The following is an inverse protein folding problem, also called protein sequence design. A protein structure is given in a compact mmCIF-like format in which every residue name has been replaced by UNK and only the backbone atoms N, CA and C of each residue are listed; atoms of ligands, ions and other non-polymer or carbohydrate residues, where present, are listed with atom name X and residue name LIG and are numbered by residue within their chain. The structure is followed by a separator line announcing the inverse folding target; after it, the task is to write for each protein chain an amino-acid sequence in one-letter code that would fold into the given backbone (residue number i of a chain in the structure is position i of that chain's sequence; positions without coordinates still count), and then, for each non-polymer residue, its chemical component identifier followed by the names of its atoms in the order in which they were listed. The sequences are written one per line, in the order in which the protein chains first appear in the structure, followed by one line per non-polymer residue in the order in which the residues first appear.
data_IF_193968006680
#
_entry.id   IF_193968006680
#
_cell.length_a   1.000
_cell.length_b   1.000
_cell.length_c   1.000
_cell.angle_alpha   90.00
_cell.angle_beta   90.00
_cell.angle_gamma   90.00
#
_symmetry.space_group_name_H-M   'P 1'
#
loop_
_entity.id
_entity.type
_entity.pdbx_description
1 polymer ?
#
# COMPACT_ATOMS: atom_id res chain seq x y z
N UNK A 1 53.66 -56.07 -15.80
CA UNK A 1 53.34 -57.33 -15.53
C UNK A 1 52.64 -56.76 -14.27
N UNK A 2 51.35 -57.40 -14.40
CA UNK A 2 50.70 -57.91 -13.00
C UNK A 2 50.39 -59.01 -12.31
N UNK A 3 50.42 -59.30 -11.85
CA UNK A 3 49.01 -59.38 -10.12
C UNK A 3 49.74 -59.33 -9.17
N UNK A 4 48.57 -59.09 -7.89
CA UNK A 4 47.19 -59.59 -7.67
C UNK A 4 47.12 -58.49 -7.03
N UNK A 5 45.37 -57.86 -6.45
CA UNK A 5 44.39 -59.21 -5.89
C UNK A 5 44.09 -59.55 -4.66
N UNK A 6 43.73 -59.10 -3.69
CA UNK A 6 42.27 -59.65 -3.16
C UNK A 6 41.05 -59.26 -2.89
N UNK A 7 40.00 -60.28 -2.72
CA UNK A 7 38.60 -59.41 -2.71
C UNK A 7 38.29 -60.39 -1.58
N UNK A 8 37.43 -60.13 -0.66
CA UNK A 8 36.51 -61.36 0.20
C UNK A 8 35.04 -60.13 0.32
N UNK A 9 34.02 -60.83 0.37
CA UNK A 9 32.51 -60.11 0.68
C UNK A 9 31.74 -61.11 1.24
N UNK A 10 30.31 -60.87 2.01
CA UNK A 10 29.29 -61.40 2.72
C UNK A 10 29.87 -60.90 4.36
N UNK A 11 28.60 -60.66 5.15
CA UNK A 11 27.27 -61.16 4.62
C UNK A 11 26.18 -59.47 4.82
N UNK A 12 24.81 -59.87 4.56
CA UNK A 12 23.64 -59.38 5.20
C UNK A 12 23.13 -59.86 6.10
N UNK A 13 22.24 -58.96 7.27
CA UNK A 13 20.86 -59.96 8.24
C UNK A 13 19.97 -58.71 7.85
N UNK A 14 18.61 -59.27 7.84
CA UNK A 14 17.02 -58.46 8.12
C UNK A 14 16.61 -58.58 9.53
N UNK A 15 16.12 -57.78 9.93
CA UNK A 15 14.54 -57.41 10.90
C UNK A 15 14.46 -56.12 10.85
N UNK A 16 12.94 -55.89 10.21
CA UNK A 16 11.41 -56.17 10.20
C UNK A 16 10.83 -56.46 10.93
N UNK A 17 9.53 -55.69 10.87
CA UNK A 17 8.34 -55.41 11.31
C UNK A 17 7.90 -54.69 12.41
N UNK A 18 7.06 -54.18 12.39
CA UNK A 18 5.51 -53.84 12.05
C UNK A 18 4.36 -53.25 13.12
N UNK A 19 3.91 -52.83 12.29
CA UNK A 19 2.26 -52.24 12.76
C UNK A 19 2.12 -51.15 14.02
N UNK A 20 1.17 -50.35 14.38
CA UNK A 20 -0.55 -50.21 13.66
C UNK A 20 -0.89 -48.74 13.83
N UNK A 21 -1.69 -48.11 12.68
CA UNK A 21 -3.08 -48.36 12.79
C UNK A 21 -3.92 -47.76 14.04
N UNK A 22 -4.64 -46.49 14.16
CA UNK A 22 -5.62 -46.00 12.91
C UNK A 22 -6.36 -45.31 13.91
N UNK A 23 -6.71 -43.89 13.37
CA UNK A 23 -8.44 -43.51 12.80
C UNK A 23 -8.50 -41.90 12.40
N UNK A 24 -9.84 -41.72 12.38
CA UNK A 24 -10.00 -40.67 11.73
C UNK A 24 -10.86 -39.53 12.54
N UNK A 25 -10.98 -37.92 12.39
CA UNK A 25 -12.22 -37.71 13.20
C UNK A 25 -12.34 -36.58 12.08
N UNK A 26 -13.58 -35.89 11.86
CA UNK A 26 -14.34 -35.27 11.13
C UNK A 26 -14.96 -33.61 10.80
N UNK A 27 -14.89 -32.99 10.17
CA UNK A 27 -15.13 -31.82 9.86
C UNK A 27 -14.99 -30.69 10.74
N UNK A 28 -14.69 -29.43 10.82
CA UNK A 28 -14.57 -27.92 11.33
C UNK A 28 -14.17 -26.90 10.38
N UNK A 29 -15.70 -26.27 10.00
CA UNK A 29 -15.83 -25.38 9.22
C UNK A 29 -15.23 -24.18 10.55
N UNK A 30 -14.36 -23.24 9.92
CA UNK A 30 -14.11 -22.19 10.64
C UNK A 30 -13.80 -21.00 9.48
N UNK A 31 -15.13 -20.82 8.95
CA UNK A 31 -14.74 -19.50 7.75
C UNK A 31 -14.89 -17.97 8.93
N UNK A 32 -13.42 -17.52 9.18
CA UNK A 32 -13.41 -16.07 9.57
C UNK A 32 -14.45 -15.28 8.65
N UNK A 33 -15.72 -15.00 9.06
CA UNK A 33 -16.27 -13.80 8.52
C UNK A 33 -16.04 -12.63 9.52
N UNK A 34 -14.77 -12.23 8.81
CA UNK A 34 -13.99 -10.69 9.40
C UNK A 34 -15.04 -9.71 8.47
N UNK A 35 -16.55 -9.65 9.04
CA UNK A 35 -17.39 -8.54 8.57
C UNK A 35 -16.84 -7.34 9.14
N UNK A 36 -16.10 -6.39 9.02
CA UNK A 36 -15.60 -5.37 9.15
C UNK A 36 -16.92 -4.69 8.08
N UNK A 37 -18.19 -4.57 9.18
CA UNK A 37 -19.31 -3.62 8.27
C UNK A 37 -19.03 -2.06 8.70
N UNK A 38 -18.24 -1.44 7.43
CA UNK A 38 -18.53 -0.12 6.90
C UNK A 38 -19.61 0.70 6.99
N UNK A 39 -20.20 0.92 7.93
CA UNK A 39 -21.52 1.16 8.37
C UNK A 39 -21.63 3.19 8.11
N UNK A 40 -21.59 3.36 6.40
CA UNK A 40 -21.85 4.79 6.16
C UNK A 40 -22.83 5.24 7.29
N UNK A 41 -22.58 6.30 8.16
CA UNK A 41 -23.16 6.23 9.30
C UNK A 41 -24.84 7.46 8.93
N UNK A 42 -26.05 6.97 9.06
CA UNK A 42 -27.14 7.51 7.95
C UNK A 42 -27.47 8.93 9.52
N UNK A 43 -27.12 9.65 8.75
CA UNK A 43 -26.69 10.93 9.12
C UNK A 43 -28.14 11.75 9.34
N UNK A 44 -29.20 11.06 8.53
CA UNK A 44 -30.95 11.32 8.62
C UNK A 44 -31.45 11.58 10.03
N UNK A 45 -30.26 10.92 10.73
CA UNK A 45 -31.66 10.54 11.89
C UNK A 45 -30.97 12.02 13.08
N UNK A 46 -30.41 12.81 12.61
CA UNK A 46 -30.00 14.11 13.71
C UNK A 46 -31.33 15.20 13.51
N UNK A 47 -32.20 14.88 13.36
CA UNK A 47 -33.77 15.67 13.66
C UNK A 47 -34.98 15.21 14.72
N UNK A 48 -34.40 15.64 15.86
CA UNK A 48 -35.52 15.43 17.14
C UNK A 48 -35.02 16.74 18.35
N UNK A 49 -36.41 17.56 18.50
CA UNK A 49 -36.37 18.38 19.33
C UNK A 49 -37.78 19.09 19.43
N UNK A 50 -37.95 19.49 20.78
CA UNK A 50 -39.91 19.84 20.30
C UNK A 50 -39.90 21.14 20.43
N UNK A 51 -41.03 21.75 20.17
CA UNK A 51 -42.05 23.24 19.84
C UNK A 51 -42.88 22.89 20.99
N UNK A 52 -42.57 23.84 22.51
CA UNK A 52 -43.49 23.54 23.22
C UNK A 52 -43.78 25.05 23.88
N UNK A 53 -45.04 25.93 24.08
CA UNK A 53 -45.19 27.34 24.09
C UNK A 53 -46.52 28.04 23.89
N UNK A 54 -47.83 27.67 23.57
CA UNK A 54 -48.38 28.19 24.92
C UNK A 54 -48.78 29.55 25.16
N UNK A 55 -49.87 29.71 24.18
CA UNK A 55 -50.83 30.87 24.24
C UNK A 55 -51.07 31.93 25.58
N UNK A 56 -50.94 32.83 25.43
CA UNK A 56 -51.16 33.86 26.37
C UNK A 56 -52.89 34.93 26.33
N UNK A 57 -53.40 35.12 27.26
CA UNK A 57 -54.40 36.01 27.25
C UNK A 57 -54.41 37.29 28.96
N UNK A 58 -54.45 38.34 28.58
CA UNK A 58 -55.25 39.23 29.43
C UNK A 58 -55.16 40.40 29.40
N UNK A 59 -56.54 41.15 29.41
CA UNK A 59 -57.07 42.31 29.92
C UNK A 59 -56.76 43.19 31.44
N UNK A 60 -56.68 44.08 31.61
CA UNK A 60 -56.52 45.36 30.96
C UNK A 60 -56.18 45.98 32.16
N UNK A 61 -55.94 47.47 32.03
CA UNK A 61 -56.62 48.73 30.90
C UNK A 61 -55.72 49.76 31.61
N UNK A 62 -55.70 51.02 31.02
CA UNK A 62 -55.48 52.25 31.38
C UNK A 62 -53.92 53.29 31.65
N UNK A 63 -53.73 54.35 31.08
CA UNK A 63 -52.64 55.08 31.05
C UNK A 63 -52.65 56.36 30.12
N UNK A 64 -53.06 57.21 30.67
CA UNK A 64 -52.40 58.52 29.16
C UNK A 64 -51.67 58.53 28.42
N UNK A 65 -51.65 59.60 27.52
CA UNK A 65 -50.94 59.83 25.99
C UNK A 65 -49.87 60.32 26.62
N UNK A 66 -48.39 60.30 26.11
CA UNK A 66 -47.39 60.96 26.02
C UNK A 66 -46.61 60.58 24.39
N UNK A 67 -46.34 61.48 23.41
CA UNK A 67 -45.64 61.02 22.51
C UNK A 67 -43.86 60.32 23.02
N UNK A 68 -43.77 59.44 23.62
CA UNK A 68 -42.41 59.24 23.44
C UNK A 68 -42.13 58.47 21.79
N UNK A 69 -41.51 59.60 21.36
CA UNK A 69 -40.22 59.14 20.00
C UNK A 69 -39.81 57.66 20.10
N UNK A 70 -40.13 56.78 19.19
CA UNK A 70 -39.91 55.37 19.00
C UNK A 70 -38.62 56.19 18.29
N UNK A 71 -37.38 55.63 18.50
CA UNK A 71 -36.06 55.74 17.22
C UNK A 71 -36.41 54.51 16.81
N UNK A 72 -36.72 54.73 15.26
CA UNK A 72 -36.23 53.56 14.17
C UNK A 72 -34.53 53.69 14.37
N UNK A 73 -34.26 52.49 15.41
CA UNK A 73 -33.21 52.06 15.23
C UNK A 73 -33.55 50.84 16.06
N UNK A 74 -33.90 49.90 15.02
CA UNK A 74 -34.07 48.33 14.79
C UNK A 74 -32.53 47.90 14.73
N UNK A 75 -31.85 48.48 15.32
CA UNK A 75 -29.86 48.40 14.92
C UNK A 75 -30.13 46.93 14.86
N UNK A 76 -29.09 46.95 13.53
CA UNK A 76 -28.94 45.30 13.22
C UNK A 76 -28.56 44.75 14.24
N UNK A 77 -28.94 43.72 14.84
CA UNK A 77 -27.65 42.75 15.72
C UNK A 77 -26.77 41.93 14.89
N UNK A 78 -25.86 42.56 14.30
CA UNK A 78 -24.67 41.37 13.76
C UNK A 78 -25.62 39.91 13.58
N UNK A 79 -26.02 39.11 12.72
CA UNK A 79 -26.33 38.21 13.02
C UNK A 79 -24.91 37.04 13.71
N UNK A 80 -25.16 36.64 14.63
CA UNK A 80 -24.28 35.22 15.30
C UNK A 80 -23.56 34.55 14.67
N UNK A 81 -22.25 34.57 14.86
CA UNK A 81 -21.57 33.31 13.56
C UNK A 81 -22.46 32.10 13.29
N UNK A 82 -23.05 31.72 14.36
CA UNK A 82 -23.81 30.36 14.03
C UNK A 82 -25.17 30.63 13.43
N UNK A 83 -26.15 31.49 13.35
CA UNK A 83 -27.27 32.19 12.62
C UNK A 83 -26.66 32.57 11.02
N UNK A 84 -25.36 33.06 10.55
CA UNK A 84 -24.53 33.67 9.17
C UNK A 84 -24.09 31.84 8.85
N UNK A 85 -23.69 30.94 10.06
CA UNK A 85 -23.28 29.70 9.45
C UNK A 85 -24.53 28.88 8.62
N UNK A 86 -25.63 29.05 9.60
CA UNK A 86 -27.30 28.30 9.56
C UNK A 86 -27.54 28.88 8.05
N UNK A 87 -27.77 29.50 7.52
CA UNK A 87 -28.41 30.63 6.51
C UNK A 87 -27.62 30.17 5.20
N UNK A 88 -25.95 30.34 5.74
CA UNK A 88 -25.17 29.78 4.57
C UNK A 88 -25.23 27.99 4.37
N UNK A 89 -25.17 27.56 5.13
CA UNK A 89 -25.84 25.89 4.94
C UNK A 89 -27.00 25.35 4.56
N UNK A 90 -28.26 26.49 4.77
CA UNK A 90 -29.25 26.25 4.17
C UNK A 90 -29.33 26.62 2.57
N UNK A 91 -28.44 27.85 2.49
CA UNK A 91 -27.80 28.14 0.98
C UNK A 91 -27.43 27.06 0.23
N UNK A 92 -26.86 26.25 0.50
CA UNK A 92 -25.80 25.46 0.20
C UNK A 92 -26.47 24.31 0.58
N UNK A 93 -27.16 23.83 0.99
CA UNK A 93 -28.17 22.16 1.27
C UNK A 93 -28.17 21.90 -0.47
N UNK A 94 -28.97 22.14 -0.76
CA UNK A 94 -28.99 21.71 -2.31
C UNK A 94 -27.76 21.56 -3.34
N UNK A 95 -27.12 22.37 -2.89
CA UNK A 95 -25.48 22.64 -4.09
C UNK A 95 -24.76 21.29 -3.67
N UNK A 96 -24.80 21.39 -2.33
CA UNK A 96 -23.82 20.66 -1.34
C UNK A 96 -24.57 18.79 -1.51
N UNK A 97 -26.00 18.84 -1.60
CA UNK A 97 -26.32 17.34 -1.77
C UNK A 97 -26.29 16.85 -3.39
N UNK A 98 -26.10 18.08 -4.54
CA UNK A 98 -25.82 17.38 -5.66
C UNK A 98 -24.34 17.44 -5.86
N UNK A 99 -23.39 17.63 -5.49
CA UNK A 99 -22.18 17.56 -5.38
C UNK A 99 -22.24 16.52 -4.67
N UNK A 100 -22.14 15.99 -3.56
CA UNK A 100 -21.62 14.48 -2.98
C UNK A 100 -22.25 13.59 -3.73
N UNK A 101 -23.93 13.17 -4.64
CA UNK A 101 -23.85 12.72 -5.25
C UNK A 101 -23.03 12.29 -6.51
N UNK A 102 -22.39 13.64 -7.10
CA UNK A 102 -21.72 13.14 -8.18
C UNK A 102 -20.46 13.02 -7.91
N UNK A 103 -19.97 13.59 -6.77
CA UNK A 103 -18.76 12.85 -6.05
C UNK A 103 -19.08 11.11 -5.57
N UNK A 104 -19.88 11.18 -4.89
CA UNK A 104 -19.77 9.59 -4.51
C UNK A 104 -20.17 8.38 -5.57
N UNK A 105 -21.27 9.06 -7.04
CA UNK A 105 -21.42 8.18 -8.38
C UNK A 105 -19.59 8.21 -8.89
N UNK A 106 -18.97 9.36 -8.92
CA UNK A 106 -17.61 9.29 -9.32
C UNK A 106 -16.16 8.25 -9.00
N UNK A 107 -16.50 8.44 -7.52
CA UNK A 107 -15.37 7.67 -6.67
C UNK A 107 -16.26 5.95 -7.37
N UNK A 108 -17.70 6.09 -6.84
CA UNK A 108 -18.25 4.47 -7.11
C UNK A 108 -17.67 4.16 -8.28
N UNK A 109 -17.42 4.85 -9.61
CA UNK A 109 -17.15 4.28 -10.63
C UNK A 109 -15.39 4.04 -10.94
N UNK A 110 -14.68 4.85 -10.63
CA UNK A 110 -13.17 5.20 -10.18
C UNK A 110 -12.48 3.98 -9.50
N UNK A 111 -13.59 3.70 -8.35
CA UNK A 111 -12.66 2.71 -6.80
C UNK A 111 -12.48 1.41 -7.74
N UNK A 112 -11.16 0.65 -7.62
CA UNK A 112 -10.88 -0.77 -8.14
C UNK A 112 -11.74 -2.02 -7.57
N UNK A 113 -12.08 -2.22 -8.22
CA UNK A 113 -13.46 -3.76 -7.43
C UNK A 113 -12.15 -4.44 -6.41
N UNK A 114 -12.82 -4.90 -5.04
CA UNK A 114 -12.17 -5.65 -4.26
C UNK A 114 -11.22 -7.04 -4.41
N UNK A 115 -11.83 -7.18 -5.83
CA UNK A 115 -10.80 -8.58 -5.98
C UNK A 115 -9.74 -8.15 -6.58
N UNK A 116 -9.07 -7.04 -7.10
CA UNK A 116 -7.61 -6.62 -7.49
C UNK A 116 -7.34 -6.47 -6.20
N UNK A 117 -7.51 -6.45 -5.11
CA UNK A 117 -6.60 -6.07 -3.86
C UNK A 117 -6.68 -7.72 -3.15
N UNK A 118 -7.12 -8.73 -3.46
CA UNK A 118 -7.12 -10.13 -3.12
C UNK A 118 -5.18 -11.14 -3.53
N UNK A 119 -6.08 -10.75 -5.68
CA UNK A 119 -4.70 -10.98 -6.33
C UNK A 119 -3.21 -10.17 -6.54
N UNK A 120 -3.80 -9.03 -5.55
CA UNK A 120 -2.44 -8.64 -5.32
C UNK A 120 -1.49 -9.12 -4.31
N UNK A 121 -2.63 -9.41 -2.91
CA UNK A 121 -2.36 -9.74 -2.03
C UNK A 121 -1.54 -10.96 -1.82
N UNK A 122 -2.31 -11.95 -2.80
CA UNK A 122 -2.10 -13.60 -2.82
C UNK A 122 -0.65 -13.58 -3.64
N UNK A 123 -0.19 -12.53 -4.92
CA UNK A 123 0.70 -12.29 -5.80
C UNK A 123 2.01 -11.73 -4.42
N UNK A 124 1.71 -10.56 -4.11
CA UNK A 124 2.85 -9.90 -3.19
C UNK A 124 3.13 -11.16 -2.20
N UNK A 125 2.81 -11.82 -1.25
CA UNK A 125 2.76 -12.77 -0.69
C UNK A 125 4.23 -14.14 -1.38
N UNK A 126 3.58 -14.41 -2.62
CA UNK A 126 4.28 -15.28 -3.14
C UNK A 126 5.83 -14.32 -3.56
N UNK A 127 5.16 -12.98 -4.29
CA UNK A 127 7.01 -12.43 -4.56
C UNK A 127 7.77 -12.15 -2.92
N UNK A 128 6.76 -12.01 -1.97
CA UNK A 128 7.90 -11.93 -0.27
C UNK A 128 8.63 -13.70 -0.03
N UNK A 129 7.74 -14.37 -0.54
CA UNK A 129 8.77 -16.08 -0.78
C UNK A 129 9.24 -15.89 -1.39
N UNK A 130 9.68 -15.55 -2.39
CA UNK A 130 10.43 -15.59 -3.88
C UNK A 130 11.69 -14.55 -3.10
N UNK A 131 11.55 -13.41 -2.83
CA UNK A 131 12.64 -13.05 -2.23
C UNK A 131 13.55 -12.84 -0.78
N UNK A 132 12.78 -13.80 0.01
CA UNK A 132 13.16 -14.46 0.91
C UNK A 132 14.13 -15.63 0.90
N UNK A 133 13.46 -16.45 -0.35
CA UNK A 133 14.76 -17.32 -1.01
C UNK A 133 15.80 -17.37 -2.08
N UNK A 134 15.90 -15.76 -2.45
CA UNK A 134 17.04 -15.22 -3.12
C UNK A 134 18.16 -15.14 -2.07
N UNK A 135 19.71 -16.03 -2.81
CA UNK A 135 21.03 -16.30 -2.56
C UNK A 135 21.68 -15.05 -2.29
N UNK A 136 22.49 -14.45 -1.16
CA UNK A 136 23.04 -13.26 -1.18
C UNK A 136 24.85 -13.91 -1.99
N UNK A 137 24.61 -12.61 -2.97
CA UNK A 137 25.80 -13.10 -3.61
C UNK A 137 26.98 -12.07 -2.98
N UNK A 138 28.59 -12.85 -3.61
CA UNK A 138 29.50 -12.24 -3.58
C UNK A 138 29.94 -10.89 -3.83
N UNK A 139 30.62 -10.09 -3.20
CA UNK A 139 30.95 -8.93 -3.73
C UNK A 139 32.34 -8.96 -4.88
N UNK A 140 31.75 -7.84 -5.99
CA UNK A 140 32.42 -7.84 -7.22
C UNK A 140 31.96 -6.51 -7.70
N UNK A 141 33.44 -5.94 -8.06
CA UNK A 141 33.18 -4.71 -9.23
C UNK A 141 31.87 -4.67 -10.00
N UNK A 142 31.79 -2.97 -10.07
CA UNK A 142 30.11 -2.81 -10.33
C UNK A 142 30.53 -2.61 -12.65
N UNK A 143 31.89 -2.18 -12.47
CA UNK A 143 32.23 -2.57 -14.21
C UNK A 143 32.16 -4.03 -14.70
N UNK A 144 32.44 -4.59 -13.84
CA UNK A 144 32.19 -6.38 -13.94
C UNK A 144 30.40 -6.62 -13.79
N UNK A 145 29.84 -6.16 -12.77
CA UNK A 145 28.69 -6.84 -12.75
C UNK A 145 27.22 -6.32 -14.10
N UNK A 146 28.32 -4.85 -14.43
CA UNK A 146 27.14 -4.39 -15.54
C UNK A 146 27.56 -4.94 -17.04
N UNK A 147 28.84 -5.41 -17.18
CA UNK A 147 28.70 -6.35 -18.24
C UNK A 147 28.49 -7.84 -18.15
N UNK A 148 28.08 -8.58 -16.56
CA UNK A 148 27.27 -9.52 -16.41
C UNK A 148 25.74 -9.52 -16.76
N UNK A 149 25.40 -8.10 -16.60
CA UNK A 149 23.65 -7.72 -16.46
C UNK A 149 23.54 -7.74 -18.12
N UNK A 150 24.11 -7.39 -18.33
CA UNK A 150 24.35 -6.29 -20.27
C UNK A 150 24.22 -8.21 -21.16
N UNK A 151 24.96 -9.42 -20.92
CA UNK A 151 24.79 -10.56 -21.01
C UNK A 151 23.30 -11.35 -21.17
N UNK A 152 22.43 -10.85 -20.06
CA UNK A 152 21.41 -11.34 -19.36
C UNK A 152 20.33 -10.33 -19.54
N UNK A 153 19.99 -9.70 -20.61
CA UNK A 153 19.64 -8.75 -21.17
C UNK A 153 18.55 -7.65 -20.38
N UNK A 154 19.27 -7.61 -18.95
CA UNK A 154 19.13 -6.24 -18.15
C UNK A 154 19.97 -4.99 -17.87
N UNK A 155 19.72 -4.23 -18.62
CA UNK A 155 20.65 -3.08 -19.18
C UNK A 155 20.38 -2.23 -17.28
N UNK A 156 21.95 -1.43 -17.15
CA UNK A 156 21.96 -0.81 -16.23
C UNK A 156 21.56 0.62 -16.22
N UNK A 157 20.51 1.53 -15.66
CA UNK A 157 19.97 2.25 -15.68
C UNK A 157 20.89 3.87 -14.99
N UNK A 158 22.12 3.98 -14.54
CA UNK A 158 23.07 5.04 -14.57
C UNK A 158 24.10 5.16 -15.68
N UNK A 159 24.77 6.21 -15.71
CA UNK A 159 25.96 6.12 -16.36
C UNK A 159 26.43 6.40 -15.28
N UNK A 160 28.21 5.76 -15.22
CA UNK A 160 28.54 6.10 -13.65
C UNK A 160 30.01 6.68 -14.56
N UNK A 161 30.83 7.47 -13.42
CA UNK A 161 32.31 8.44 -14.02
C UNK A 161 33.62 7.44 -14.03
N UNK A 162 34.00 7.67 -14.77
CA UNK A 162 35.35 6.61 -14.89
C UNK A 162 35.82 6.48 -13.68
N UNK A 163 36.43 6.97 -12.40
CA UNK A 163 36.68 6.57 -10.99
C UNK A 163 35.65 5.99 -10.77
N UNK A 164 34.44 5.05 -11.09
CA UNK A 164 33.74 4.20 -10.43
C UNK A 164 34.03 2.72 -10.85
N UNK A 165 35.65 2.60 -11.12
CA UNK A 165 36.32 0.70 -11.18
C UNK A 165 36.27 0.57 -9.66
N UNK A 166 36.24 1.56 -8.90
CA UNK A 166 36.64 0.70 -7.17
C UNK A 166 34.92 0.36 -7.11
N UNK A 167 34.02 0.85 -7.06
CA UNK A 167 32.81 0.66 -6.33
C UNK A 167 32.36 -1.01 -6.74
N UNK A 168 32.72 -1.32 -5.58
CA UNK A 168 32.43 -2.78 -5.34
C UNK A 168 30.60 -2.90 -4.77
N UNK A 169 30.23 -3.92 -5.64
CA UNK A 169 28.90 -4.20 -5.07
C UNK A 169 28.67 -5.54 -4.81
N UNK A 170 27.33 -5.88 -4.06
CA UNK A 170 27.44 -7.07 -3.57
C UNK A 170 25.21 -7.28 -3.29
N UNK A 171 24.52 -8.57 -3.98
CA UNK A 171 23.53 -8.54 -3.17
C UNK A 171 23.36 -9.05 -1.96
N UNK A 172 22.09 -8.99 -1.03
CA UNK A 172 21.98 -9.15 0.20
C UNK A 172 20.44 -9.46 -0.06
N UNK A 173 19.68 -10.14 0.92
CA UNK A 173 18.15 -9.40 0.60
C UNK A 173 17.51 -9.11 0.94
N UNK A 174 16.45 -8.59 0.90
CA UNK A 174 15.94 -7.37 1.49
C UNK A 174 15.41 -7.58 3.02
N UNK A 175 15.75 -6.39 4.07
CA UNK A 175 15.33 -6.78 5.27
C UNK A 175 13.66 -6.76 5.54
N UNK A 176 12.95 -6.18 4.49
CA UNK A 176 11.75 -5.84 4.35
C UNK A 176 10.96 -5.80 3.01
N UNK A 177 9.93 -5.81 2.27
CA UNK A 177 9.34 -5.39 1.26
C UNK A 177 8.38 -4.41 2.16
N UNK A 178 7.65 -3.59 1.48
CA UNK A 178 6.68 -2.55 2.02
C UNK A 178 5.46 -2.24 0.79
N UNK A 179 4.37 -2.50 0.76
CA UNK A 179 3.59 -1.36 0.08
C UNK A 179 3.45 -0.33 0.61
N UNK A 180 3.53 1.19 -0.55
CA UNK A 180 3.17 2.22 -0.26
C UNK A 180 2.16 3.05 -1.30
N UNK A 181 2.27 3.94 -1.42
CA UNK A 181 1.56 4.87 -2.26
C UNK A 181 -0.46 4.86 -2.38
N UNK A 182 -1.28 5.14 -3.28
CA UNK A 182 -2.38 5.10 -3.36
C UNK A 182 -2.80 3.95 -2.86
N UNK A 183 -2.22 3.10 -2.93
CA UNK A 183 -2.80 1.44 -2.98
C UNK A 183 -2.92 1.23 -1.72
N UNK A 184 -1.88 1.88 -1.06
CA UNK A 184 -1.76 1.31 0.23
C UNK A 184 -2.85 1.84 1.24
N UNK A 185 -3.20 3.00 0.83
CA UNK A 185 -3.90 4.30 1.56
C UNK A 185 -5.59 4.20 0.87
N UNK A 186 -5.66 3.03 0.36
CA UNK A 186 -6.94 2.84 -0.45
C UNK A 186 -7.36 4.24 -1.08
N UNK A 187 -6.66 5.07 -1.85
CA UNK A 187 -6.94 6.15 -2.49
C UNK A 187 -6.58 6.01 -3.81
N UNK A 188 -6.19 4.89 -4.36
CA UNK A 188 -5.93 4.24 -5.74
C UNK A 188 -7.33 4.23 -6.64
N UNK A 189 -7.49 5.48 -7.85
CA UNK A 189 -8.77 5.45 -8.17
C UNK A 189 -8.04 5.50 -9.85
N UNK A 190 -9.31 5.01 -10.88
CA UNK A 190 -8.91 4.38 -11.92
C UNK A 190 -8.22 2.91 -12.23
N UNK A 191 -7.72 3.01 -14.12
CA UNK A 191 -6.84 1.87 -14.27
C UNK A 191 -6.09 2.25 -15.39
N UNK A 192 -4.82 1.84 -15.32
CA UNK A 192 -4.37 0.88 -14.80
C UNK A 192 -3.88 0.67 -13.73
N UNK A 193 -4.44 -0.36 -12.50
CA UNK A 193 -4.16 -0.01 -10.93
C UNK A 193 -2.51 0.55 -10.79
N UNK A 194 -1.94 0.97 -10.30
CA UNK A 194 -0.15 1.04 -10.04
C UNK A 194 -0.31 0.65 -8.61
N UNK A 195 0.74 0.29 -8.07
CA UNK A 195 1.14 -0.14 -6.98
C UNK A 195 2.64 0.28 -6.50
N UNK A 196 2.77 0.96 -5.99
CA UNK A 196 4.51 1.57 -5.23
C UNK A 196 4.73 -0.01 -4.61
N UNK A 197 5.98 -0.41 -4.55
CA UNK A 197 6.17 -1.45 -3.64
C UNK A 197 8.13 -1.28 -3.40
N UNK A 198 8.24 -0.79 -1.62
CA UNK A 198 9.75 -0.49 -1.36
C UNK A 198 10.36 -1.69 -0.97
N UNK A 199 11.67 -1.92 -1.34
CA UNK A 199 12.44 -2.61 -0.97
C UNK A 199 13.72 -1.91 -0.12
N UNK A 200 13.41 -2.45 1.27
CA UNK A 200 14.37 -2.15 2.30
C UNK A 200 15.83 -2.86 2.34
N UNK A 201 16.67 -2.20 1.60
CA UNK A 201 18.19 -2.89 1.16
C UNK A 201 18.70 -2.25 2.86
N UNK A 202 19.27 -3.69 2.82
CA UNK A 202 20.53 -4.06 4.31
C UNK A 202 20.86 -3.12 4.02
N UNK A 203 21.32 -2.58 5.93
CA UNK A 203 22.80 -1.44 6.38
C UNK A 203 24.21 -2.12 5.52
N UNK A 204 24.45 -3.51 5.86
CA UNK A 204 25.43 -3.94 5.46
C UNK A 204 25.85 -3.89 4.18
N UNK A 205 25.01 -3.28 3.06
CA UNK A 205 25.38 -3.35 1.74
C UNK A 205 25.86 -2.07 1.48
N UNK A 206 26.05 -1.15 2.55
CA UNK A 206 26.08 0.39 2.60
C UNK A 206 27.88 0.88 3.18
N UNK A 207 28.42 1.60 3.12
CA UNK A 207 29.68 2.46 3.64
C UNK A 207 29.80 3.55 3.76
N UNK A 208 30.36 3.92 4.61
CA UNK A 208 30.55 5.54 5.43
C UNK A 208 30.73 6.42 4.23
N UNK A 209 31.93 5.67 3.00
CA UNK A 209 31.84 6.37 1.78
C UNK A 209 31.07 6.60 0.89
N UNK A 210 29.78 5.75 0.81
CA UNK A 210 29.05 5.58 -0.36
C UNK A 210 28.19 6.57 -0.57
N UNK A 211 28.32 7.70 0.49
CA UNK A 211 27.37 8.97 0.06
C UNK A 211 28.09 10.14 -0.83
N UNK A 212 29.19 9.96 -1.44
CA UNK A 212 30.39 10.28 -2.12
C UNK A 212 30.18 10.05 -3.92
N UNK A 213 30.27 10.17 -4.63
CA UNK A 213 30.96 9.91 -6.06
C UNK A 213 29.80 9.21 -6.88
N UNK A 214 28.57 9.52 -6.25
CA UNK A 214 27.02 8.81 -6.48
C UNK A 214 27.15 6.84 -5.95
N UNK A 215 27.96 6.94 -5.09
CA UNK A 215 28.34 5.67 -4.73
C UNK A 215 27.30 4.42 -4.34
N UNK A 216 25.93 5.15 -3.57
CA UNK A 216 25.16 4.81 -3.10
C UNK A 216 24.05 4.43 -4.37
N UNK A 217 23.80 5.32 -5.45
CA UNK A 217 22.84 5.23 -6.19
C UNK A 217 23.72 3.95 -7.23
N UNK A 218 25.05 3.76 -7.25
CA UNK A 218 25.15 2.84 -8.31
C UNK A 218 25.02 1.58 -7.75
N UNK A 219 25.31 1.74 -6.06
CA UNK A 219 25.07 0.22 -5.06
C UNK A 219 23.07 -0.03 -5.60
N UNK A 220 22.85 0.90 -5.50
CA UNK A 220 21.19 1.00 -5.72
C UNK A 220 20.64 0.49 -6.65
N UNK A 221 21.36 0.79 -7.80
CA UNK A 221 20.82 0.60 -9.21
C UNK A 221 21.23 -1.31 -9.64
N UNK A 222 22.44 -1.39 -9.00
CA UNK A 222 22.83 -2.50 -9.27
C UNK A 222 22.12 -3.25 -8.38
N UNK A 223 21.54 -3.21 -7.26
CA UNK A 223 20.67 -4.06 -6.40
C UNK A 223 19.44 -4.56 -7.63
N UNK A 224 18.49 -3.15 -7.88
CA UNK A 224 17.52 -3.01 -8.65
C UNK A 224 17.71 -4.21 -10.32
N UNK A 225 18.97 -3.87 -10.39
CA UNK A 225 19.30 -5.08 -11.32
C UNK A 225 19.27 -6.16 -11.66
N UNK A 226 19.93 -6.51 -10.50
CA UNK A 226 19.96 -8.04 -9.63
C UNK A 226 18.85 -8.34 -9.61
N UNK A 227 17.71 -8.01 -8.80
CA UNK A 227 16.15 -8.40 -8.65
C UNK A 227 15.17 -8.36 -9.59
N UNK A 228 15.76 -7.51 -10.34
CA UNK A 228 15.23 -7.73 -12.05
C UNK A 228 15.47 -8.77 -13.20
N UNK A 229 16.97 -8.80 -12.75
CA UNK A 229 17.58 -10.68 -13.50
C UNK A 229 16.24 -11.92 -12.81
N UNK A 230 16.13 -11.64 -11.40
CA UNK A 230 15.78 -12.79 -10.84
C UNK A 230 14.42 -12.72 -11.23
N UNK A 231 13.96 -11.70 -11.30
CA UNK A 231 12.22 -11.46 -11.46
C UNK A 231 11.62 -12.32 -12.74
N UNK A 232 12.65 -11.86 -13.77
CA UNK A 232 13.02 -12.34 -15.27
C UNK A 232 13.07 -14.02 -15.49
N UNK A 233 13.32 -14.96 -14.44
CA UNK A 233 13.51 -15.80 -14.15
C UNK A 233 12.11 -16.90 -13.24
N UNK A 234 11.08 -15.75 -12.98
CA UNK A 234 10.79 -16.53 -11.79
C UNK A 234 8.91 -16.71 -12.23
N UNK A 235 8.16 -17.32 -11.73
CA UNK A 235 6.37 -17.96 -12.61
C UNK A 235 6.09 -16.30 -12.33
N UNK A 236 6.79 -15.31 -11.05
CA UNK A 236 6.22 -14.12 -10.78
C UNK A 236 5.26 -12.66 -11.64
N UNK A 237 6.12 -13.06 -12.86
CA UNK A 237 5.74 -12.02 -14.09
C UNK A 237 5.34 -12.97 -15.52
N UNK A 238 4.32 -12.01 -15.67
CA UNK A 238 4.10 -12.57 -17.13
C UNK A 238 5.32 -12.54 -18.52
N UNK A 239 5.50 -12.92 -19.17
CA UNK A 239 6.77 -13.26 -20.10
C UNK A 239 6.45 -12.06 -21.38
N UNK A 240 5.69 -11.41 -21.64
CA UNK A 240 5.35 -10.20 -22.03
C UNK A 240 5.86 -8.98 -21.36
N UNK A 241 5.68 -9.12 -20.18
CA UNK A 241 6.02 -7.71 -19.37
C UNK A 241 7.29 -6.96 -19.35
N UNK A 242 7.44 -5.33 -20.09
CA UNK A 242 8.77 -5.07 -19.65
C UNK A 242 9.15 -4.93 -18.09
N UNK A 243 10.50 -4.66 -18.22
CA UNK A 243 10.81 -4.02 -17.04
C UNK A 243 11.95 -3.26 -17.28
N UNK A 244 11.60 -1.71 -17.06
CA UNK A 244 11.61 -0.12 -17.15
C UNK A 244 12.30 0.10 -15.85
N UNK A 245 13.28 1.13 -15.77
CA UNK A 245 13.81 1.53 -14.56
C UNK A 245 13.61 3.59 -14.65
N UNK A 246 12.64 3.60 -14.48
CA UNK A 246 12.28 5.09 -14.53
C UNK A 246 12.70 6.24 -13.29
N UNK A 247 13.48 7.14 -13.77
CA UNK A 247 14.32 7.95 -13.11
C UNK A 247 12.74 8.76 -13.13
N UNK A 248 12.34 8.89 -12.28
CA UNK A 248 11.70 9.90 -11.76
C UNK A 248 12.26 11.68 -10.96
N UNK A 249 12.15 12.21 -12.39
CA UNK A 249 12.53 13.71 -12.56
C UNK A 249 11.53 14.11 -11.91
N UNK A 250 11.62 15.29 -10.84
CA UNK A 250 10.07 15.40 -10.06
C UNK A 250 9.96 17.12 -10.99
#
# INVERSE_FOLDING_TARGET
MTPLKEEMVMTAEQSDLSSSDEDVTQGGSSGSDDGFDDEVPDLSSFSSGPTAGKKRKNEDESGARGPKKHKNDSAKTPLTADELIYLKETENMFQSNVFRLQISELIKETKPKKTYKRHFNEWFDNFNKYLNGLEDTKEVEIKKNIKSLKKRGVMFPLVLPESAGDITCKFIKPVKSLVVGSFHNGTSLGTPVTVDVVLVMPKQLFRKSDKFDQQYFAKRASYLCHVANQLQKSNLIAADTSIEFITKNG
#
